data_IF_390561407307
#
_entry.id   IF_390561407307
#
_cell.length_a   1.000
_cell.length_b   1.000
_cell.length_c   1.000
_cell.angle_alpha   90.00
_cell.angle_beta   90.00
_cell.angle_gamma   90.00
#
_symmetry.space_group_name_H-M   'P 1'
#
loop_
_entity.id
_entity.type
_entity.pdbx_description
1 polymer ?
#
# COMPACT_ATOMS: atom_id res chain seq x y z
N UNK A 1 5.49 27.50 -19.16
CA UNK A 1 5.06 26.75 -18.45
C UNK A 1 5.65 26.47 -17.13
N UNK A 2 4.90 27.46 -15.94
CA UNK A 2 4.78 26.88 -14.49
C UNK A 2 3.59 25.96 -13.74
N UNK A 3 3.89 25.03 -14.00
CA UNK A 3 2.72 24.06 -13.58
C UNK A 3 3.63 23.42 -12.11
N UNK A 4 3.23 22.13 -11.86
CA UNK A 4 3.27 21.24 -10.50
C UNK A 4 4.43 20.66 -10.66
N UNK A 5 4.81 20.26 -12.01
CA UNK A 5 6.40 20.68 -12.02
C UNK A 5 7.51 21.34 -11.48
N UNK A 6 6.92 22.53 -11.55
CA UNK A 6 8.05 23.51 -11.39
C UNK A 6 8.34 23.43 -9.62
N UNK A 7 7.54 22.50 -9.04
CA UNK A 7 7.77 22.16 -7.03
C UNK A 7 9.03 20.97 -6.94
N UNK A 8 9.60 21.09 -6.28
CA UNK A 8 10.46 20.01 -5.59
C UNK A 8 9.60 18.87 -6.01
N UNK A 9 10.88 17.82 -5.81
CA UNK A 9 10.20 16.26 -6.73
C UNK A 9 9.48 15.18 -5.29
N UNK A 10 10.43 15.97 -3.99
CA UNK A 10 9.64 15.74 -2.67
C UNK A 10 8.18 16.37 -2.50
N UNK A 11 7.97 17.72 -2.95
CA UNK A 11 6.62 18.14 -2.69
C UNK A 11 5.76 17.29 -3.44
N UNK A 12 6.30 17.19 -4.74
CA UNK A 12 5.58 16.38 -5.49
C UNK A 12 4.85 14.63 -5.09
N UNK A 13 6.23 13.88 -4.78
CA UNK A 13 5.71 12.75 -4.02
C UNK A 13 5.14 12.92 -2.82
N UNK A 14 4.88 13.87 -1.70
CA UNK A 14 4.08 14.16 -0.56
C UNK A 14 2.80 14.39 -1.45
N UNK A 15 2.67 14.72 -2.12
CA UNK A 15 1.01 15.35 -2.67
C UNK A 15 0.70 13.50 -3.36
N UNK A 16 1.37 12.90 -4.01
CA UNK A 16 1.06 12.04 -4.65
C UNK A 16 1.01 11.14 -3.44
N UNK A 17 1.65 10.62 -2.71
CA UNK A 17 0.76 10.22 -0.92
C UNK A 17 0.13 10.24 -0.98
N UNK A 18 -1.04 11.12 -1.08
CA UNK A 18 -2.39 11.07 -0.80
C UNK A 18 -3.01 10.92 -1.46
N UNK A 19 -2.76 10.55 -2.66
CA UNK A 19 -3.97 10.17 -4.09
C UNK A 19 -4.31 8.66 -3.75
N UNK A 20 -4.85 7.51 -4.70
CA UNK A 20 -4.56 6.33 -4.65
C UNK A 20 -3.42 5.81 -5.40
N UNK A 21 -3.21 4.52 -4.71
CA UNK A 21 -2.06 3.99 -6.13
C UNK A 21 -2.29 4.03 -7.82
N UNK A 22 -3.45 3.61 -7.97
CA UNK A 22 -3.81 3.49 -9.42
C UNK A 22 -3.60 5.21 -9.85
N UNK A 23 -4.00 5.95 -8.99
CA UNK A 23 -3.65 7.69 -9.43
C UNK A 23 -2.32 7.93 -9.16
N UNK A 24 -1.36 7.52 -8.62
CA UNK A 24 -0.22 7.67 -8.73
C UNK A 24 0.59 6.75 -9.58
N UNK A 25 -0.04 5.29 -10.49
CA UNK A 25 0.43 5.00 -11.62
C UNK A 25 -0.05 5.57 -13.15
N UNK A 26 -1.16 6.01 -13.06
CA UNK A 26 -1.54 6.81 -13.85
C UNK A 26 -0.55 8.29 -13.77
N UNK A 27 -0.56 9.07 -13.15
CA UNK A 27 0.43 10.10 -12.66
C UNK A 27 1.56 9.28 -13.35
N UNK A 28 2.43 8.61 -13.06
CA UNK A 28 3.65 8.33 -13.67
C UNK A 28 4.02 8.25 -14.91
N UNK A 29 2.70 8.25 -16.09
CA UNK A 29 2.75 7.95 -17.13
C UNK A 29 2.94 9.43 -17.75
N UNK A 30 2.61 10.73 -17.16
CA UNK A 30 2.66 11.62 -17.29
C UNK A 30 3.72 12.18 -18.18
N UNK A 31 4.65 12.18 -17.39
CA UNK A 31 6.50 12.62 -17.41
C UNK A 31 7.28 12.31 -16.16
N UNK A 32 8.95 11.88 -16.85
CA UNK A 32 9.57 11.38 -15.77
C UNK A 32 10.11 11.92 -14.60
N UNK A 33 9.41 12.87 -14.24
CA UNK A 33 9.60 14.06 -13.29
C UNK A 33 8.30 13.40 -12.13
N UNK A 34 6.89 12.97 -13.09
CA UNK A 34 6.01 12.68 -12.23
C UNK A 34 6.15 10.66 -11.84
N UNK A 35 7.31 10.33 -13.06
CA UNK A 35 7.60 9.03 -12.44
C UNK A 35 8.59 8.58 -11.45
N UNK A 36 9.31 9.25 -11.55
CA UNK A 36 10.64 9.58 -10.00
C UNK A 36 9.67 9.98 -9.04
N UNK A 37 8.83 10.83 -8.81
CA UNK A 37 8.45 11.08 -7.78
C UNK A 37 7.18 10.44 -7.31
N UNK A 38 6.10 9.64 -8.02
CA UNK A 38 5.62 8.53 -7.62
C UNK A 38 6.05 6.88 -7.20
N UNK A 39 7.29 6.72 -7.82
CA UNK A 39 7.63 5.76 -8.23
C UNK A 39 8.53 6.01 -6.42
N UNK A 40 8.65 6.94 -5.52
CA UNK A 40 9.34 7.18 -4.39
C UNK A 40 8.82 6.41 -3.31
N UNK A 41 9.96 5.91 -2.49
CA UNK A 41 9.66 5.42 -1.29
C UNK A 41 8.35 6.47 -0.40
N UNK A 42 8.35 7.43 -0.49
CA UNK A 42 7.65 8.72 0.13
C UNK A 42 6.00 8.43 0.19
N UNK A 43 5.63 7.85 -1.65
CA UNK A 43 4.55 7.43 -1.65
C UNK A 43 4.04 6.24 -1.13
N UNK A 44 4.99 5.27 -1.44
CA UNK A 44 4.64 3.78 -1.02
C UNK A 44 4.59 3.38 0.12
N UNK A 45 5.27 3.91 0.97
CA UNK A 45 5.30 3.96 2.64
C UNK A 45 3.65 4.21 3.25
N UNK A 46 3.17 5.07 2.44
CA UNK A 46 1.56 5.67 2.96
C UNK A 46 0.70 4.68 2.19
N UNK A 47 0.88 4.16 1.17
CA UNK A 47 0.06 2.94 0.31
C UNK A 47 -0.07 1.79 1.23
N UNK A 48 1.32 1.47 1.72
CA UNK A 48 1.34 0.32 2.66
C UNK A 48 1.09 0.33 4.15
N UNK A 49 0.62 -0.68 4.46
CA UNK A 49 0.02 -0.83 6.04
C UNK A 49 1.13 -0.73 7.02
N UNK A 50 0.94 -0.25 8.23
CA UNK A 50 2.05 -0.34 9.30
C UNK A 50 2.90 -1.49 9.45
N UNK A 51 2.00 -2.22 9.31
CA UNK A 51 2.25 -4.17 9.60
C UNK A 51 3.62 -4.57 8.52
N UNK A 52 4.22 -3.84 7.21
CA UNK A 52 4.83 -3.59 5.92
C UNK A 52 6.13 -2.82 6.84
N UNK A 53 5.81 -1.77 7.04
CA UNK A 53 6.79 -0.66 7.68
C UNK A 53 7.68 -0.66 8.30
N UNK A 54 6.80 -1.84 9.71
CA UNK A 54 7.27 -2.59 10.53
C UNK A 54 8.65 -3.18 10.26
N UNK A 55 9.76 -3.36 9.74
CA UNK A 55 10.54 -4.38 9.83
C UNK A 55 10.91 -5.38 10.89
N UNK A 56 9.95 -6.36 11.37
CA UNK A 56 10.67 -7.30 12.28
C UNK A 56 9.04 -8.07 12.64
N UNK A 57 8.95 -9.53 12.25
CA UNK A 57 9.51 -10.68 12.49
C UNK A 57 9.27 -11.77 11.76
N UNK A 58 9.07 -12.45 11.12
CA UNK A 58 8.93 -13.83 10.79
C UNK A 58 10.05 -14.53 9.53
N UNK A 59 10.82 -14.88 10.02
CA UNK A 59 11.52 -15.75 9.41
C UNK A 59 11.96 -16.18 7.68
N UNK A 60 11.69 -15.37 7.07
CA UNK A 60 11.63 -15.23 5.72
C UNK A 60 12.06 -13.97 5.08
N UNK A 61 13.33 -13.72 5.68
CA UNK A 61 12.92 -11.84 5.76
C UNK A 61 14.18 -11.54 5.43
N UNK A 62 15.37 -12.40 4.13
CA UNK A 62 16.18 -11.83 3.52
C UNK A 62 16.29 -11.87 1.83
N UNK A 63 14.63 -11.35 1.16
CA UNK A 63 14.52 -11.12 0.18
C UNK A 63 13.63 -10.16 0.15
N UNK A 64 13.17 -9.41 1.07
CA UNK A 64 12.14 -8.59 1.62
C UNK A 64 12.36 -7.44 1.83
N UNK A 65 13.88 -7.05 2.61
CA UNK A 65 14.53 -6.07 2.66
C UNK A 65 15.29 -5.19 1.56
N UNK A 66 15.60 -6.01 0.65
CA UNK A 66 16.04 -5.86 -0.78
C UNK A 66 15.37 -4.79 -2.01
N UNK A 67 13.91 -5.41 -1.71
CA UNK A 67 12.97 -4.84 -2.65
C UNK A 67 12.53 -3.31 -2.25
N UNK A 68 12.34 -2.58 -2.85
CA UNK A 68 11.61 -1.28 -3.25
C UNK A 68 10.14 -1.48 -2.57
N UNK A 69 10.14 -0.04 -1.62
CA UNK A 69 8.36 -0.50 -1.35
C UNK A 69 7.21 -0.85 -2.01
N UNK A 70 7.23 0.07 -3.34
CA UNK A 70 6.64 -0.24 -4.61
C UNK A 70 6.38 -1.94 -4.71
N UNK A 71 7.76 -2.12 -5.20
CA UNK A 71 7.49 -3.51 -5.59
C UNK A 71 6.88 -4.89 -4.41
N UNK A 72 7.15 -4.01 -2.80
CA UNK A 72 6.43 -4.84 -1.77
C UNK A 72 5.32 -4.71 -1.80
N UNK A 73 4.73 -3.51 -1.99
CA UNK A 73 3.52 -3.19 -2.44
C UNK A 73 2.62 -4.71 -3.65
N UNK A 74 3.16 -4.78 -4.64
CA UNK A 74 2.96 -5.68 -5.82
C UNK A 74 2.77 -7.02 -6.05
N UNK A 75 3.67 -7.32 -4.96
CA UNK A 75 4.11 -8.95 -3.99
C UNK A 75 3.13 -9.45 -3.47
N UNK A 76 2.87 -8.40 -2.30
CA UNK A 76 2.08 -8.67 -1.08
C UNK A 76 0.33 -8.33 -1.79
N UNK A 77 0.13 -7.69 -2.74
CA UNK A 77 -1.34 -7.74 -3.38
C UNK A 77 -1.33 -9.32 -3.90
N UNK A 78 -0.99 -10.54 -3.68
CA UNK A 78 -0.81 -11.42 -4.64
C UNK A 78 -1.52 -12.91 -3.53
N UNK A 79 -0.94 -13.12 -2.52
CA UNK A 79 -1.12 -14.25 -1.50
C UNK A 79 -0.82 -13.79 0.09
N UNK A 80 -1.62 -13.16 1.02
CA UNK A 80 -1.38 -13.58 2.56
C UNK A 80 -2.23 -14.51 3.07
N UNK A 81 -1.82 -15.61 3.17
CA UNK A 81 -2.76 -16.75 3.71
C UNK A 81 -2.54 -16.27 5.36
N UNK A 82 -2.93 -15.81 6.11
CA UNK A 82 -2.90 -15.92 7.55
C UNK A 82 -3.64 -17.18 8.21
N UNK A 83 -2.60 -18.44 8.22
CA UNK A 83 -2.84 -19.69 8.62
C UNK A 83 -4.66 -20.44 8.60
N UNK A 84 -4.60 -20.41 7.65
CA UNK A 84 -5.56 -21.49 7.11
C UNK A 84 -7.09 -20.88 6.97
N UNK A 85 -7.53 -19.81 8.06
CA UNK A 85 -8.71 -19.66 8.23
C UNK A 85 -9.11 -18.28 8.21
N UNK A 86 -7.74 -17.63 8.07
CA UNK A 86 -8.33 -16.01 7.26
C UNK A 86 -7.05 -15.72 6.52
N UNK A 87 -7.55 -14.92 5.36
CA UNK A 87 -7.04 -14.57 4.31
C UNK A 87 -6.62 -12.74 3.97
N UNK A 88 -5.34 -12.13 3.69
CA UNK A 88 -5.78 -10.71 3.45
C UNK A 88 -5.13 -10.05 2.63
N UNK A 89 -5.20 -9.35 1.33
CA UNK A 89 -4.35 -8.74 0.32
C UNK A 89 -5.13 -7.41 0.51
N UNK A 90 -4.30 -6.71 -1.14
CA UNK A 90 -4.47 -5.37 -1.04
C UNK A 90 -5.29 -5.48 -1.93
N UNK A 91 -6.27 -4.52 -2.48
CA UNK A 91 -6.90 -4.01 -3.13
C UNK A 91 -5.50 -3.34 -4.20
N UNK A 92 -5.29 -3.47 -5.29
CA UNK A 92 -4.42 -2.92 -5.90
C UNK A 92 -4.18 -1.78 -6.20
N UNK A 93 -5.91 -1.27 -6.22
CA UNK A 93 -6.20 0.25 -7.34
C UNK A 93 -6.76 1.14 -6.02
N UNK A 94 -7.21 0.42 -5.29
CA UNK A 94 -7.62 1.24 -3.86
C UNK A 94 -6.89 1.33 -2.80
N UNK A 95 -5.95 0.40 -2.87
CA UNK A 95 -4.93 0.39 -1.54
C UNK A 95 -5.71 0.21 -0.54
N UNK A 96 -7.11 -0.31 -0.46
CA UNK A 96 -7.60 -0.75 0.80
C UNK A 96 -7.02 -2.48 1.25
N UNK A 97 -7.36 -2.46 2.48
CA UNK A 97 -7.06 -4.31 2.78
C UNK A 97 -8.31 -4.46 2.73
N UNK A 98 -8.33 -5.73 1.70
CA UNK A 98 -9.00 -6.93 1.77
C UNK A 98 -9.07 -7.87 2.62
N UNK A 99 -10.05 -9.13 3.54
CA UNK A 99 -10.18 -9.83 4.44
C UNK A 99 -10.75 -11.03 3.87
N UNK A 100 -10.39 -11.93 3.83
CA UNK A 100 -11.57 -13.31 3.95
C UNK A 100 -11.49 -14.08 4.66
N UNK A 101 -12.67 -14.50 5.59
CA UNK A 101 -12.89 -15.06 6.69
C UNK A 101 -13.89 -15.92 6.16
N UNK A 102 -12.83 -17.45 6.68
CA UNK A 102 -14.54 -18.68 7.12
C UNK A 102 -15.53 -18.39 8.03
N UNK A 103 -16.38 -19.08 7.78
CA UNK A 103 -17.56 -18.97 8.68
C UNK A 103 -17.53 -19.36 9.81
N UNK A 104 -16.60 -20.19 10.27
CA UNK A 104 -16.08 -20.79 11.05
C UNK A 104 -15.45 -19.90 12.56
N UNK A 105 -14.54 -18.31 11.51
CA UNK A 105 -13.75 -17.65 12.32
C UNK A 105 -14.31 -16.36 12.75
N UNK A 106 -15.66 -16.13 11.77
CA UNK A 106 -16.34 -14.76 11.64
C UNK A 106 -17.27 -15.08 13.15
N UNK A 107 -16.82 -13.99 13.90
CA UNK A 107 -17.74 -13.45 15.23
C UNK A 107 -17.82 -12.42 14.92
N UNK A 108 -19.37 -11.61 14.73
CA UNK A 108 -19.71 -10.50 14.86
C UNK A 108 -19.88 -9.97 16.39
N UNK A 109 -19.15 -9.32 17.16
CA UNK A 109 -20.57 -8.57 18.39
C UNK A 109 -21.20 -8.16 18.08
N UNK A 110 -22.38 -7.88 18.38
CA UNK A 110 -23.35 -6.87 18.63
C UNK A 110 -23.19 -5.93 19.79
N UNK A 111 -22.66 -4.78 18.89
CA UNK A 111 -22.33 -3.59 19.70
C UNK A 111 -23.61 -2.88 20.08
N UNK A 112 -24.30 -3.38 21.07
CA UNK A 112 -25.56 -2.44 22.00
C UNK A 112 -25.38 -1.43 21.88
N UNK A 113 -25.78 -0.56 20.94
CA UNK A 113 -26.32 1.07 20.35
C UNK A 113 -26.83 1.22 22.46
N UNK A 114 -26.24 1.79 22.73
CA UNK A 114 -25.94 2.93 23.57
C UNK A 114 -27.36 3.84 23.32
N UNK A 115 -28.61 3.53 23.42
CA UNK A 115 -29.77 5.03 23.18
C UNK A 115 -29.99 5.66 24.25
#
# INVERSE_FOLDING_TARGET
>A
MSGMLALPEGCIAAIISFTTPRDACQLACVSTTFKSAADSNVVWDRFLPPEYSSSSSSSSSTTWSALSKKELYFRTSHNLIHKGNLSFWFDLLSGKKCYMISARELYIEEVILIA
#
